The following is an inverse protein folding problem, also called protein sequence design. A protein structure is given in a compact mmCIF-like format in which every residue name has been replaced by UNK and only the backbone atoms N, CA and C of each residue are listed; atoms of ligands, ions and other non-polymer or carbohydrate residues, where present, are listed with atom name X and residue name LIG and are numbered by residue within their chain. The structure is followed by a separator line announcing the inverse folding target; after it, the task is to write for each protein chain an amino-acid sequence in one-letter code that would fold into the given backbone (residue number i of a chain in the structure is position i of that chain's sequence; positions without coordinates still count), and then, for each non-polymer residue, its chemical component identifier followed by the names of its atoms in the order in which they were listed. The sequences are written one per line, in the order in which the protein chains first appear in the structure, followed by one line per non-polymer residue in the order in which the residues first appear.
data_IF_114023312289
#
_entry.id   IF_114023312289
#
_cell.length_a   1.000
_cell.length_b   1.000
_cell.length_c   1.000
_cell.angle_alpha   90.00
_cell.angle_beta   90.00
_cell.angle_gamma   90.00
#
_symmetry.space_group_name_H-M   'P 1'
#
loop_
_entity.id
_entity.type
_entity.pdbx_description
1 polymer ?
#
# COMPACT_ATOMS: atom_id res chain seq x y z
N UNK A 1 -10.10 -24.56 -17.46
CA UNK A 1 -9.18 -23.73 -17.00
C UNK A 1 -9.49 -22.86 -15.87
N UNK A 2 -9.13 -22.67 -14.66
CA UNK A 2 -9.33 -21.97 -13.53
C UNK A 2 -8.68 -20.85 -14.10
N UNK A 3 -9.86 -19.26 -14.19
CA UNK A 3 -9.21 -17.99 -14.84
C UNK A 3 -8.27 -17.71 -13.41
N UNK A 4 -6.91 -17.35 -13.54
CA UNK A 4 -6.63 -17.26 -12.66
C UNK A 4 -6.20 -15.47 -12.14
N UNK A 5 -6.89 -14.47 -13.17
CA UNK A 5 -6.93 -13.08 -13.67
C UNK A 5 -7.67 -12.48 -13.37
N UNK A 6 -8.43 -11.57 -13.31
CA UNK A 6 -8.73 -10.06 -13.44
C UNK A 6 -8.07 -8.90 -13.97
N UNK A 7 -9.04 -8.78 -15.20
CA UNK A 7 -8.15 -7.59 -15.71
C UNK A 7 -9.83 -7.05 -15.85
N UNK A 8 -9.65 -5.52 -15.48
CA UNK A 8 -10.61 -4.37 -15.54
C UNK A 8 -10.13 -2.98 -15.84
N UNK A 9 -11.28 -2.36 -16.93
CA UNK A 9 -10.91 -1.03 -17.07
C UNK A 9 -11.90 -0.18 -16.93
N UNK A 10 -11.49 1.01 -16.24
CA UNK A 10 -12.80 1.93 -15.52
C UNK A 10 -12.87 3.17 -15.98
N UNK A 11 -13.10 3.97 -16.31
CA UNK A 11 -13.56 5.15 -17.37
C UNK A 11 -14.49 6.15 -16.21
N UNK A 12 -14.38 7.59 -16.45
CA UNK A 12 -15.50 8.23 -15.92
C UNK A 12 -16.59 8.27 -17.00
N UNK A 13 -16.01 7.96 -18.12
CA UNK A 13 -17.37 7.92 -19.05
C UNK A 13 -18.32 6.55 -18.76
N UNK A 14 -17.85 5.47 -18.27
CA UNK A 14 -18.47 4.43 -18.04
C UNK A 14 -19.80 5.39 -17.24
N UNK A 15 -20.80 4.19 -17.06
CA UNK A 15 -22.32 4.42 -16.43
C UNK A 15 -22.71 3.93 -15.22
N UNK A 16 -23.11 3.88 -13.95
CA UNK A 16 -23.82 3.13 -13.39
C UNK A 16 -24.54 3.81 -13.02
N UNK A 17 -26.18 2.70 -13.28
CA UNK A 17 -27.51 3.19 -13.25
C UNK A 17 -27.76 4.33 -14.25
N UNK A 18 -27.20 4.61 -14.83
CA UNK A 18 -27.46 5.79 -15.99
C UNK A 18 -26.57 6.60 -15.81
N UNK A 19 -26.09 7.07 -14.57
CA UNK A 19 -25.09 8.22 -14.50
C UNK A 19 -23.81 8.12 -14.84
N UNK A 20 -23.21 9.03 -15.54
CA UNK A 20 -21.58 8.75 -15.39
C UNK A 20 -20.85 9.02 -14.62
N UNK A 21 -19.59 8.10 -13.98
CA UNK A 21 -18.65 7.55 -13.15
C UNK A 21 -17.99 9.15 -12.94
N UNK A 22 -17.43 10.37 -13.95
CA UNK A 22 -17.46 11.34 -13.77
C UNK A 22 -18.22 12.54 -12.76
N UNK A 23 -19.43 11.89 -12.97
CA UNK A 23 -20.53 12.63 -11.79
C UNK A 23 -20.21 12.29 -10.83
N UNK A 24 -19.78 11.19 -9.81
CA UNK A 24 -19.55 10.62 -8.44
C UNK A 24 -18.23 11.34 -8.68
N UNK A 25 -17.07 11.36 -8.76
CA UNK A 25 -15.71 11.20 -8.56
C UNK A 25 -15.65 12.44 -8.56
N UNK A 26 -16.19 13.22 -9.55
CA UNK A 26 -15.82 14.84 -9.84
C UNK A 26 -15.10 15.29 -10.63
N UNK A 27 -14.23 14.22 -11.44
CA UNK A 27 -13.15 14.19 -12.66
C UNK A 27 -13.23 13.38 -13.33
N UNK A 28 -12.94 13.66 -14.63
CA UNK A 28 -12.67 12.92 -15.44
C UNK A 28 -11.07 12.11 -14.81
N UNK A 29 -11.36 10.72 -15.78
CA UNK A 29 -10.64 9.08 -15.16
C UNK A 29 -10.45 8.24 -16.09
N UNK A 30 -9.22 8.01 -16.30
CA UNK A 30 -9.06 6.42 -16.88
C UNK A 30 -8.40 5.73 -15.72
N UNK A 31 -8.93 4.74 -15.19
CA UNK A 31 -8.55 3.34 -14.93
C UNK A 31 -7.90 2.17 -14.99
N UNK A 32 -6.70 1.49 -15.42
CA UNK A 32 -6.38 -0.29 -15.43
C UNK A 32 -6.22 -0.90 -13.91
N UNK A 33 -7.15 -1.70 -13.84
CA UNK A 33 -7.01 -2.98 -12.64
C UNK A 33 -6.66 -4.00 -13.55
N UNK A 34 -5.30 -4.67 -12.90
CA UNK A 34 -4.90 -6.03 -13.13
C UNK A 34 -4.33 -6.91 -11.63
N UNK A 35 -5.68 -7.96 -11.35
CA UNK A 35 -4.64 -8.81 -10.80
C UNK A 35 -4.50 -10.90 -11.17
N UNK A 36 -3.16 -10.91 -10.54
CA UNK A 36 -2.80 -12.08 -11.24
C UNK A 36 -2.42 -13.39 -9.62
N UNK A 37 -3.15 -14.19 -9.70
CA UNK A 37 -2.56 -15.39 -8.86
C UNK A 37 -1.19 -16.13 -9.46
N UNK A 38 -0.14 -15.88 -8.88
CA UNK A 38 0.91 -16.64 -9.34
C UNK A 38 1.58 -17.55 -8.09
N UNK A 39 2.00 -18.69 -8.59
CA UNK A 39 2.10 -19.60 -7.97
C UNK A 39 2.93 -19.29 -6.38
N UNK A 40 3.48 -18.32 -6.35
CA UNK A 40 3.68 -18.10 -5.03
C UNK A 40 3.02 -16.87 -4.05
N UNK A 41 2.31 -16.21 -4.66
CA UNK A 41 1.46 -15.27 -4.66
C UNK A 41 0.20 -14.63 -4.95
N UNK A 42 0.66 -13.66 -5.25
CA UNK A 42 -0.64 -12.53 -5.72
C UNK A 42 0.00 -11.46 -6.41
N UNK A 43 -0.14 -10.84 -7.78
CA UNK A 43 0.27 -9.52 -7.81
C UNK A 43 -1.10 -8.32 -8.60
N UNK A 44 -0.65 -7.47 -7.44
CA UNK A 44 -2.00 -6.41 -8.16
C UNK A 44 -0.98 -5.26 -8.84
N UNK A 45 -1.63 -4.76 -9.77
CA UNK A 45 -0.93 -3.59 -10.83
C UNK A 45 -2.33 -2.89 -11.30
N UNK A 46 -2.43 -1.45 -10.68
CA UNK A 46 -3.12 -0.36 -10.90
C UNK A 46 -2.16 0.77 -11.74
N UNK A 47 -3.20 1.72 -12.35
CA UNK A 47 -3.03 2.88 -12.99
C UNK A 47 -4.16 3.61 -13.08
N UNK A 48 -4.03 5.18 -13.05
CA UNK A 48 -5.08 5.93 -12.70
C UNK A 48 -4.30 7.11 -13.30
N UNK A 49 -5.20 7.75 -14.78
CA UNK A 49 -4.91 9.06 -15.19
C UNK A 49 -5.93 10.02 -15.07
N UNK A 50 -5.73 10.86 -14.97
CA UNK A 50 -6.92 12.18 -14.32
C UNK A 50 -5.81 13.22 -14.57
N UNK A 51 -6.94 14.23 -14.81
CA UNK A 51 -6.63 15.84 -14.97
C UNK A 51 -6.30 16.78 -13.62
N UNK A 52 -6.67 16.12 -12.59
CA UNK A 52 -6.49 16.56 -11.34
C UNK A 52 -5.78 15.50 -10.27
N UNK A 53 -5.07 16.07 -9.43
CA UNK A 53 -3.76 15.07 -8.51
C UNK A 53 -4.84 13.39 -8.56
N UNK A 54 -4.62 12.38 -8.68
CA UNK A 54 -4.62 11.41 -8.18
C UNK A 54 -3.73 10.26 -7.71
N UNK A 55 -4.29 8.98 -6.89
CA UNK A 55 -3.33 8.22 -6.00
C UNK A 55 -3.84 6.82 -6.64
N UNK A 56 -2.72 5.86 -6.85
CA UNK A 56 -3.04 4.48 -6.88
C UNK A 56 -2.56 3.57 -5.81
N UNK A 57 -3.30 2.82 -5.00
CA UNK A 57 -2.67 2.09 -3.74
C UNK A 57 -3.91 0.92 -3.63
N UNK A 58 -3.33 -0.05 -2.33
CA UNK A 58 -4.02 -0.74 -1.88
C UNK A 58 -3.91 -0.40 -0.70
N UNK A 59 -6.18 -0.85 0.25
CA UNK A 59 -6.42 -0.48 1.25
C UNK A 59 -6.25 -2.34 2.07
N UNK A 60 -5.44 -2.65 1.82
CA UNK A 60 -5.57 -4.30 2.11
C UNK A 60 -5.55 -4.85 3.59
N UNK A 61 -6.31 -5.84 3.97
CA UNK A 61 -6.39 -6.15 5.64
C UNK A 61 -5.95 -7.55 5.29
N UNK A 62 -5.15 -7.85 6.31
CA UNK A 62 -4.58 -9.41 6.86
C UNK A 62 -4.81 -9.67 9.00
N UNK A 63 -5.07 -10.28 8.47
CA UNK A 63 -5.75 -11.08 9.66
C UNK A 63 -4.40 -11.36 10.65
N UNK A 64 -4.78 -10.67 11.49
CA UNK A 64 -4.25 -10.99 13.01
C UNK A 64 -4.01 -12.11 13.60
N UNK A 65 -3.35 -13.23 13.97
CA UNK A 65 -3.58 -14.43 14.38
C UNK A 65 -3.13 -14.16 15.67
N UNK A 66 -4.33 -14.93 16.84
CA UNK A 66 -4.38 -14.28 18.14
C UNK A 66 -3.71 -12.87 18.55
N UNK A 67 -4.08 -11.84 17.80
CA UNK A 67 -3.46 -10.58 17.77
C UNK A 67 -2.26 -10.21 17.85
N UNK A 68 -1.46 -10.80 17.57
CA UNK A 68 0.11 -10.90 17.57
C UNK A 68 0.91 -10.69 16.39
N UNK A 69 1.23 -10.12 15.93
CA UNK A 69 2.16 -9.92 14.69
C UNK A 69 3.53 -8.70 14.71
N UNK A 70 4.38 -8.75 14.32
CA UNK A 70 5.46 -7.75 13.60
C UNK A 70 5.26 -7.16 12.46
N UNK A 71 5.66 -5.75 12.00
CA UNK A 71 6.28 -5.74 10.32
C UNK A 71 7.65 -5.37 10.57
N UNK A 72 8.22 -5.94 9.51
CA UNK A 72 9.99 -5.31 9.56
C UNK A 72 9.59 -5.38 7.60
N UNK A 73 10.80 -3.66 7.60
CA UNK A 73 10.75 -3.03 6.65
C UNK A 73 12.15 -2.43 6.08
N UNK A 74 12.25 -2.12 4.92
CA UNK A 74 13.52 -1.54 4.90
C UNK A 74 13.08 0.10 4.74
N UNK A 75 12.98 1.00 5.16
CA UNK A 75 12.62 2.49 5.27
C UNK A 75 13.58 3.50 5.51
N UNK A 76 12.83 4.90 5.41
CA UNK A 76 14.10 6.17 5.04
C UNK A 76 13.72 6.38 7.23
N UNK A 77 15.08 6.78 7.58
CA UNK A 77 15.02 7.61 9.03
C UNK A 77 13.82 8.21 9.26
N UNK A 78 12.54 8.09 8.63
CA UNK A 78 11.72 8.82 9.32
C UNK A 78 10.08 8.57 8.99
N UNK A 79 9.29 8.89 9.80
CA UNK A 79 7.93 8.39 9.15
C UNK A 79 6.89 9.54 8.84
N UNK A 80 5.52 8.88 8.27
CA UNK A 80 4.68 10.20 8.47
C UNK A 80 3.79 9.98 9.03
N UNK A 81 3.36 10.88 10.08
CA UNK A 81 2.09 10.92 10.86
C UNK A 81 0.93 11.91 10.96
N UNK A 82 0.15 11.12 9.93
CA UNK A 82 -1.30 12.18 9.97
C UNK A 82 -0.84 13.62 8.93
N UNK A 83 0.57 13.81 7.82
CA UNK A 83 0.91 14.35 6.70
C UNK A 83 2.08 14.85 7.05
N UNK A 84 2.76 14.61 8.05
CA UNK A 84 3.81 15.20 8.66
C UNK A 84 4.87 14.42 9.01
N UNK A 85 6.23 14.61 8.34
CA UNK A 85 7.44 13.76 8.54
C UNK A 85 8.12 14.07 10.18
N UNK A 86 8.31 13.10 10.65
CA UNK A 86 9.09 12.77 11.88
C UNK A 86 10.16 11.88 11.82
N UNK A 87 10.87 12.47 12.63
CA UNK A 87 11.96 10.99 12.69
C UNK A 87 12.13 9.94 13.13
N UNK A 88 11.99 8.80 12.93
CA UNK A 88 12.09 7.19 13.45
C UNK A 88 11.99 7.25 14.84
N UNK A 89 11.02 6.59 15.31
CA UNK A 89 11.12 6.36 16.99
C UNK A 89 12.65 5.27 17.49
N UNK A 90 13.27 5.42 18.40
CA UNK A 90 14.07 4.49 18.46
C UNK A 90 14.04 2.96 18.52
N UNK A 91 12.85 3.10 19.70
CA UNK A 91 12.12 1.66 19.40
C UNK A 91 11.46 1.30 18.52
N UNK A 92 11.70 1.78 17.13
CA UNK A 92 10.96 0.69 16.07
C UNK A 92 12.58 0.92 15.33
N UNK A 93 13.52 1.33 15.90
CA UNK A 93 14.93 0.99 14.74
C UNK A 93 15.70 -0.25 15.38
N UNK A 94 16.18 -1.07 14.86
CA UNK A 94 17.54 -1.55 14.77
C UNK A 94 18.40 -1.14 14.53
N UNK A 95 19.55 -0.88 15.50
CA UNK A 95 20.43 -0.33 15.56
C UNK A 95 21.27 -0.36 14.18
N UNK A 96 21.43 -1.55 13.91
CA UNK A 96 22.28 -2.46 12.64
C UNK A 96 21.98 -2.37 11.32
N UNK A 97 20.49 -1.89 10.95
CA UNK A 97 20.23 -1.95 10.03
C UNK A 97 19.56 -0.80 8.41
N UNK A 98 18.66 -0.12 9.70
CA UNK A 98 17.68 1.24 9.09
C UNK A 98 16.81 -0.08 8.30
N UNK A 99 16.62 -0.80 9.46
CA UNK A 99 15.37 -1.52 9.00
C UNK A 99 14.54 -1.33 10.37
N UNK A 100 12.78 -1.02 10.01
CA UNK A 100 11.52 -0.32 10.47
C UNK A 100 11.52 -2.16 11.38
N UNK A 101 11.28 -2.19 12.66
CA UNK A 101 10.60 -3.57 13.54
C UNK A 101 9.89 -2.87 14.56
N UNK A 102 8.41 -3.20 13.83
CA UNK A 102 7.02 -2.61 14.79
C UNK A 102 6.14 -3.87 14.94
N UNK A 103 5.81 -4.11 16.69
CA UNK A 103 5.19 -4.63 16.96
C UNK A 103 3.61 -4.36 17.28
N UNK A 104 2.71 -4.75 16.32
CA UNK A 104 1.46 -4.85 16.23
C UNK A 104 0.43 -4.67 17.27
N UNK A 105 1.25 -5.37 18.33
CA UNK A 105 0.47 -4.82 19.77
C UNK A 105 -0.09 -3.63 20.17
N UNK A 106 0.90 -2.51 19.14
CA UNK A 106 0.89 -1.18 19.58
C UNK A 106 -0.45 -0.62 18.18
N UNK A 107 -0.77 0.71 18.87
CA UNK A 107 -1.54 1.25 17.56
C UNK A 107 -0.49 1.74 16.96
N UNK A 108 -1.07 1.32 15.32
CA UNK A 108 -0.64 2.14 14.48
C UNK A 108 -1.44 2.78 13.42
N UNK A 109 -0.69 3.69 12.77
CA UNK A 109 -1.72 4.90 11.93
C UNK A 109 -0.35 5.73 10.87
N UNK A 110 0.40 5.42 10.75
CA UNK A 110 1.69 5.76 10.36
C UNK A 110 2.01 5.11 8.90
N UNK A 111 2.52 6.79 8.00
CA UNK A 111 3.10 5.90 6.75
C UNK A 111 4.87 6.01 6.83
N UNK A 112 5.07 5.16 5.56
CA UNK A 112 6.53 4.90 6.10
C UNK A 112 6.78 4.77 4.72
N UNK A 113 8.35 5.11 4.50
CA UNK A 113 9.21 5.68 2.96
C UNK A 113 10.01 4.77 2.69
N UNK A 114 10.05 4.11 0.99
CA UNK A 114 11.21 3.34 1.20
C UNK A 114 12.85 3.56 1.01
N UNK A 115 13.81 2.66 1.77
CA UNK A 115 15.50 3.52 1.07
C UNK A 115 15.35 3.51 -0.06
N UNK A 116 15.16 2.53 -1.04
CA UNK A 116 15.37 2.49 -2.28
C UNK A 116 14.50 3.14 -2.78
N UNK A 117 14.40 4.42 -4.25
CA UNK A 117 13.84 4.75 -4.76
C UNK A 117 12.92 4.08 -5.65
N UNK A 118 11.93 4.41 -5.71
CA UNK A 118 10.68 3.47 -6.86
C UNK A 118 10.15 1.84 -6.21
N UNK A 119 11.08 1.54 -5.15
CA UNK A 119 10.65 0.17 -4.61
C UNK A 119 10.28 -0.27 -3.18
N UNK A 120 10.01 -0.55 -2.80
CA UNK A 120 10.22 -1.20 -1.52
C UNK A 120 9.23 -2.46 -0.94
N UNK A 121 9.91 -3.38 0.11
CA UNK A 121 9.68 -4.50 0.88
C UNK A 121 9.30 -4.22 2.03
N UNK A 122 7.77 -4.91 2.63
CA UNK A 122 7.51 -5.14 3.86
C UNK A 122 7.49 -6.58 4.36
N UNK A 123 7.64 -6.94 5.15
CA UNK A 123 7.78 -8.31 5.99
C UNK A 123 6.60 -8.62 7.16
N UNK A 124 5.54 -8.97 6.68
CA UNK A 124 4.70 -9.33 7.84
C UNK A 124 5.10 -10.55 8.17
N UNK A 125 4.57 -10.86 9.58
CA UNK A 125 4.56 -12.09 10.38
C UNK A 125 3.93 -12.20 11.40
N UNK A 126 3.04 -13.15 11.26
CA UNK A 126 2.10 -13.82 12.40
C UNK A 126 2.13 -14.95 12.98
N UNK A 127 1.61 -15.71 13.81
CA UNK A 127 1.98 -17.06 14.36
C UNK A 127 1.85 -17.60 12.95
N UNK A 128 2.67 -18.21 12.98
CA UNK A 128 2.77 -19.32 12.02
C UNK A 128 2.67 -19.68 10.29
N UNK A 129 2.50 -17.98 10.12
CA UNK A 129 2.34 -17.44 8.40
C UNK A 129 3.45 -16.47 8.67
N UNK A 130 4.05 -15.91 7.69
CA UNK A 130 4.40 -14.86 7.04
C UNK A 130 4.50 -14.46 5.45
N UNK A 131 4.23 -13.19 5.33
CA UNK A 131 3.90 -12.43 4.16
C UNK A 131 5.09 -11.79 3.75
N UNK A 132 5.52 -11.60 2.65
CA UNK A 132 6.46 -11.17 1.97
C UNK A 132 5.72 -10.22 0.97
N UNK A 133 5.62 -8.86 0.92
CA UNK A 133 5.10 -8.01 0.15
C UNK A 133 6.14 -6.79 -0.36
N UNK A 134 5.96 -6.91 -1.51
CA UNK A 134 6.77 -6.06 -2.39
C UNK A 134 6.21 -4.81 -3.35
N UNK A 135 6.71 -3.68 -3.20
CA UNK A 135 5.82 -2.83 -3.62
C UNK A 135 6.68 -1.97 -5.13
N UNK A 136 6.41 -0.92 -6.40
CA UNK A 136 7.01 -0.30 -7.30
C UNK A 136 6.10 1.14 -7.80
N UNK A 137 6.38 1.47 -8.31
CA UNK A 137 6.10 2.86 -8.72
C UNK A 137 7.08 3.16 -9.71
N UNK A 138 6.12 4.37 -10.46
CA UNK A 138 7.17 4.73 -11.40
C UNK A 138 8.22 6.13 -11.24
N UNK A 139 7.85 6.29 -9.87
CA UNK A 139 8.54 7.82 -9.46
C UNK A 139 8.78 7.55 -8.30
N UNK A 140 9.67 9.07 -7.45
CA UNK A 140 9.49 8.55 -5.95
C UNK A 140 8.63 8.91 -5.19
N UNK A 141 7.26 8.85 -5.35
CA UNK A 141 6.35 9.02 -4.68
C UNK A 141 6.24 8.06 -3.89
N UNK A 142 6.43 6.80 -3.89
CA UNK A 142 5.75 5.69 -3.53
C UNK A 142 5.92 5.71 -1.86
N UNK A 143 4.90 5.11 -1.31
CA UNK A 143 5.23 5.11 0.21
C UNK A 143 4.23 4.17 0.51
N UNK A 144 4.20 3.66 1.98
CA UNK A 144 2.79 2.59 2.57
C UNK A 144 2.49 3.16 3.77
N UNK A 145 1.42 2.72 4.42
CA UNK A 145 0.91 3.29 5.32
C UNK A 145 0.66 1.93 6.17
N UNK A 146 0.53 1.73 7.13
CA UNK A 146 0.52 1.05 8.41
C UNK A 146 -0.55 1.55 9.30
N UNK A 147 -2.03 0.82 9.26
CA UNK A 147 -3.12 1.01 10.35
C UNK A 147 -2.99 -0.37 11.25
N UNK A 148 -3.01 -0.45 12.43
CA UNK A 148 -2.89 -0.91 13.39
C UNK A 148 -4.04 -0.83 14.63
N UNK A 149 -5.50 -1.31 14.71
CA UNK A 149 -5.78 -0.44 15.60
C UNK A 149 -5.94 -1.50 17.33
N UNK A 150 -5.42 -1.30 18.12
CA UNK A 150 -5.67 -1.33 19.40
C UNK A 150 -6.60 -2.58 19.46
N UNK A 151 -6.80 -3.77 19.64
CA UNK A 151 -7.16 -4.65 20.16
C UNK A 151 -7.97 -5.54 18.79
N UNK A 152 -7.44 -5.05 17.65
CA UNK A 152 -8.26 -5.72 16.46
C UNK A 152 -7.55 -7.24 16.27
N UNK A 153 -8.24 -7.86 15.03
CA UNK A 153 -8.25 -9.11 14.35
C UNK A 153 -7.54 -9.01 13.55
N UNK A 154 -6.58 -7.39 13.02
CA UNK A 154 -6.33 -7.61 11.21
C UNK A 154 -5.57 -5.96 11.75
N UNK A 155 -4.41 -6.13 10.72
CA UNK A 155 -4.17 -4.96 9.97
C UNK A 155 -3.98 -4.67 8.51
N UNK A 156 -4.02 -3.37 7.98
CA UNK A 156 -3.60 -2.61 7.22
C UNK A 156 -2.14 -2.32 6.73
N UNK A 157 -2.28 -3.33 5.60
CA UNK A 157 -0.64 -2.14 4.82
C UNK A 157 -0.66 -2.21 3.38
N UNK A 158 -0.51 -0.76 3.45
CA UNK A 158 -1.06 0.04 2.32
C UNK A 158 0.02 0.35 1.68
N UNK A 159 0.42 -0.15 0.46
CA UNK A 159 1.43 0.66 -0.48
C UNK A 159 0.46 1.23 -1.39
N UNK A 160 1.56 2.34 -1.61
CA UNK A 160 0.73 3.17 -2.41
C UNK A 160 2.12 4.54 -3.66
N UNK A 161 0.71 5.09 -4.33
CA UNK A 161 1.72 5.47 -5.34
C UNK A 161 1.73 7.01 -4.96
N UNK A 162 1.77 7.44 -4.10
CA UNK A 162 1.99 9.05 -3.03
C UNK A 162 2.92 8.70 -2.10
N UNK A 163 3.60 9.86 -1.99
CA UNK A 163 4.96 10.01 -0.98
C UNK A 163 4.00 10.30 0.79
N UNK A 164 3.03 11.40 0.11
CA UNK A 164 2.14 11.92 1.25
C UNK A 164 0.49 11.81 0.77
N UNK A 165 0.09 11.17 0.76
CA UNK A 165 -1.10 11.05 0.33
C UNK A 165 -1.90 12.56 0.80
N UNK A 166 -1.67 12.98 1.78
CA UNK A 166 -2.13 14.23 1.82
C UNK A 166 -1.71 15.47 1.22
N UNK A 167 -0.64 15.40 0.48
CA UNK A 167 -0.07 16.21 -0.51
C UNK A 167 0.10 15.70 -1.85
N UNK A 168 -0.50 15.35 -2.42
CA UNK A 168 -0.62 14.44 -3.67
C UNK A 168 -0.25 15.98 -4.88
N UNK A 169 0.78 15.48 -5.50
CA UNK A 169 1.47 15.75 -6.81
C UNK A 169 1.21 15.65 -7.71
N UNK A 170 0.68 14.14 -7.99
CA UNK A 170 0.43 13.73 -9.76
C UNK A 170 -0.73 13.45 -9.89
N UNK A 171 -0.98 14.01 -11.39
CA UNK A 171 -1.72 13.35 -12.09
C UNK A 171 -1.98 12.29 -12.93
N UNK A 172 -0.86 11.49 -12.84
CA UNK A 172 -0.70 9.75 -13.22
C UNK A 172 -0.12 9.23 -12.04
N UNK A 173 -0.85 8.20 -11.88
CA UNK A 173 -0.35 6.98 -10.56
C UNK A 173 -0.37 5.77 -11.35
N UNK A 174 0.41 4.81 -11.02
CA UNK A 174 1.08 4.05 -11.33
C UNK A 174 2.08 2.98 -10.25
N UNK A 175 1.37 2.03 -9.68
CA UNK A 175 1.73 1.19 -9.00
C UNK A 175 1.23 -0.13 -8.96
N UNK A 176 2.66 -1.30 -8.20
CA UNK A 176 2.57 -2.64 -8.65
C UNK A 176 2.68 -3.03 -7.07
N UNK A 177 2.39 -4.19 -6.50
CA UNK A 177 2.35 -5.07 -5.81
C UNK A 177 2.31 -6.36 -5.74
N UNK A 178 3.29 -7.07 -4.97
CA UNK A 178 3.62 -8.61 -5.10
C UNK A 178 3.19 -9.08 -3.44
N UNK A 179 2.52 -9.56 -3.55
CA UNK A 179 1.91 -10.03 -1.85
C UNK A 179 2.55 -11.84 -1.79
N UNK A 180 3.69 -12.43 -1.19
CA UNK A 180 4.40 -13.77 -1.15
C UNK A 180 3.69 -14.49 0.21
N UNK A 181 3.02 -15.73 0.19
CA UNK A 181 2.99 -16.50 1.42
C UNK A 181 4.79 -17.23 1.39
N UNK A 182 4.84 -16.79 3.10
CA UNK A 182 6.23 -17.45 3.15
C UNK A 182 6.50 -18.70 4.36
#
# INVERSE_FOLDING_TARGET
MTQSQILAKLSSHDTYKGEKLSTFEGVDFEMDFRAELLPEGLEIEMSVQSPRVCLAGIHYYYALQNRHGKIRAVVQDVYNDMGIFKPMPKEWCKADLQHLEFDLSHFADYGFLPLKNHQGEIHFETEGQGLNITYQGDNEQISWQLYSPKDATFVCIEPMSARNPRGLEVTHSHFIARIEIV
#
